data_IF_150813087336
#
_entry.id   IF_150813087336
#
_cell.length_a   1.000
_cell.length_b   1.000
_cell.length_c   1.000
_cell.angle_alpha   90.00
_cell.angle_beta   90.00
_cell.angle_gamma   90.00
#
_symmetry.space_group_name_H-M   'P 1'
#
loop_
_entity.id
_entity.type
_entity.pdbx_description
1 polymer ?
#
# COMPACT_ATOMS: atom_id res chain seq x y z
N UNK A 1 -15.01 -32.88 -9.63
CA UNK A 1 -15.12 -31.94 -9.87
C UNK A 1 -13.77 -31.43 -9.32
N UNK A 2 -12.75 -31.16 -10.30
CA UNK A 2 -11.37 -30.37 -10.51
C UNK A 2 -11.16 -28.95 -9.89
N UNK A 3 -10.62 -28.79 -8.65
CA UNK A 3 -10.70 -27.45 -8.57
C UNK A 3 -9.18 -26.57 -9.04
N UNK A 4 -9.44 -26.28 -10.34
CA UNK A 4 -8.32 -25.67 -10.77
C UNK A 4 -8.52 -24.16 -10.25
N UNK A 5 -7.45 -24.18 -9.01
CA UNK A 5 -6.43 -22.65 -9.31
C UNK A 5 -6.21 -22.21 -9.86
N UNK A 6 -6.43 -20.97 -10.68
CA UNK A 6 -5.78 -20.05 -10.99
C UNK A 6 -4.20 -19.98 -11.44
N UNK A 7 -3.42 -20.61 -12.40
CA UNK A 7 -2.50 -20.87 -12.64
C UNK A 7 -2.06 -19.83 -12.95
N UNK A 8 -0.61 -18.76 -12.25
CA UNK A 8 -0.24 -17.16 -12.15
C UNK A 8 -0.12 -16.70 -13.67
N UNK A 9 -0.13 -17.65 -14.92
CA UNK A 9 0.09 -17.15 -16.06
C UNK A 9 -0.93 -16.86 -16.34
N UNK A 10 -2.70 -16.09 -15.56
CA UNK A 10 -3.73 -15.62 -15.78
C UNK A 10 -3.86 -14.60 -15.38
N UNK A 11 -3.23 -14.21 -14.53
CA UNK A 11 -3.64 -12.69 -13.65
C UNK A 11 -3.58 -11.61 -14.60
N UNK A 12 -4.52 -10.64 -14.64
CA UNK A 12 -4.26 -9.59 -15.10
C UNK A 12 -3.32 -8.63 -14.40
N UNK A 13 -2.10 -7.95 -15.00
CA UNK A 13 -1.35 -7.56 -14.57
C UNK A 13 -1.53 -6.02 -15.24
N UNK A 14 -1.78 -4.99 -14.34
CA UNK A 14 -2.02 -3.54 -14.89
C UNK A 14 -0.53 -2.73 -16.07
N UNK A 15 -0.66 -2.49 -16.53
CA UNK A 15 0.55 -1.68 -17.89
C UNK A 15 1.38 -0.92 -16.85
N UNK A 16 1.36 -0.35 -16.15
CA UNK A 16 2.55 -0.18 -14.85
C UNK A 16 2.11 -1.35 -13.92
N UNK A 17 3.36 -2.06 -13.42
CA UNK A 17 3.17 -2.54 -12.11
C UNK A 17 4.78 -2.63 -10.86
N UNK A 18 4.44 -2.96 -10.22
CA UNK A 18 5.88 -2.62 -9.21
C UNK A 18 6.71 -4.09 -9.82
N UNK A 19 7.80 -4.17 -10.13
CA UNK A 19 8.52 -5.68 -10.24
C UNK A 19 8.57 -6.37 -8.97
N UNK A 20 8.62 -6.05 -8.05
CA UNK A 20 8.38 -6.73 -7.01
C UNK A 20 7.19 -7.31 -6.63
N UNK A 21 7.16 -8.32 -6.04
CA UNK A 21 5.88 -9.05 -6.23
C UNK A 21 4.58 -8.71 -4.48
N UNK A 22 4.90 -7.22 -3.64
CA UNK A 22 4.40 -7.24 -3.26
C UNK A 22 3.18 -7.45 -2.21
N UNK A 23 2.72 -8.51 -3.22
CA UNK A 23 1.13 -8.97 -2.85
C UNK A 23 1.25 -10.49 -2.14
N UNK A 24 2.29 -11.25 -2.59
CA UNK A 24 3.35 -12.06 -1.54
C UNK A 24 3.40 -12.15 0.07
N UNK A 25 3.26 -10.70 0.44
CA UNK A 25 3.41 -10.09 1.61
C UNK A 25 2.41 -9.65 2.80
N UNK A 26 1.74 -9.73 1.52
CA UNK A 26 -0.13 -9.13 2.26
C UNK A 26 -0.40 -9.39 3.54
N UNK A 27 -0.93 -8.13 4.72
CA UNK A 27 -0.86 -8.55 5.43
C UNK A 27 -2.27 -7.82 5.70
N UNK A 28 -3.20 -8.62 6.27
CA UNK A 28 -4.82 -8.14 6.69
C UNK A 28 -5.02 -7.42 8.47
N UNK A 29 -4.95 -6.65 8.13
CA UNK A 29 -4.98 -5.67 10.11
C UNK A 29 -5.99 -6.12 10.59
N UNK A 30 -7.00 -6.71 10.02
CA UNK A 30 -8.73 -6.94 10.99
C UNK A 30 -9.42 -5.87 10.96
N UNK A 31 -10.20 -6.33 10.95
CA UNK A 31 -11.97 -5.37 11.15
C UNK A 31 -11.66 -4.64 12.17
N UNK A 32 -11.31 -4.20 13.62
CA UNK A 32 -11.31 -3.27 14.24
C UNK A 32 -10.04 -2.79 14.85
N UNK A 33 -9.33 -2.27 13.92
CA UNK A 33 -8.06 -1.62 14.33
C UNK A 33 -7.84 -0.55 13.07
N UNK A 34 -7.01 0.01 13.64
CA UNK A 34 -6.72 1.87 12.88
C UNK A 34 -4.94 1.49 11.97
N UNK A 35 -4.15 0.23 12.00
CA UNK A 35 -2.81 0.11 12.40
C UNK A 35 -2.37 -0.38 9.97
N UNK A 36 -3.61 0.09 9.57
CA UNK A 36 -2.90 0.10 8.12
C UNK A 36 -1.53 0.52 7.79
N UNK A 37 -1.32 1.74 8.33
CA UNK A 37 -0.01 1.67 7.90
C UNK A 37 1.45 1.04 8.33
N UNK A 38 1.59 0.91 9.77
CA UNK A 38 2.07 -0.39 10.40
C UNK A 38 2.29 -1.76 9.41
N UNK A 39 0.72 -2.00 9.01
CA UNK A 39 0.59 -2.87 8.20
C UNK A 39 1.43 -3.08 7.18
N UNK A 40 1.26 -1.72 6.26
CA UNK A 40 1.69 -1.49 4.95
C UNK A 40 3.65 -0.79 5.29
N UNK A 41 4.06 -1.03 6.02
CA UNK A 41 5.63 -0.95 7.07
C UNK A 41 6.00 -2.17 6.35
N UNK A 42 5.61 -3.22 7.18
CA UNK A 42 5.56 -4.81 7.45
C UNK A 42 5.73 -5.39 5.63
N UNK A 43 4.88 -4.91 5.09
CA UNK A 43 4.55 -5.54 3.65
C UNK A 43 5.24 -5.34 2.62
N UNK A 44 5.90 -3.65 2.98
CA UNK A 44 7.15 -3.05 2.04
C UNK A 44 8.59 -3.57 2.57
N UNK A 45 8.16 -3.41 3.44
CA UNK A 45 9.84 -3.73 3.89
C UNK A 45 10.20 -5.32 3.76
N UNK A 46 9.38 -6.38 4.18
CA UNK A 46 9.42 -7.90 3.78
C UNK A 46 9.92 -7.99 2.56
N UNK A 47 8.99 -7.34 1.65
CA UNK A 47 9.00 -7.31 -0.19
C UNK A 47 10.30 -6.86 -0.48
N UNK A 48 10.98 -5.75 0.37
CA UNK A 48 12.36 -5.03 -0.14
C UNK A 48 13.39 -6.43 0.15
N UNK A 49 12.94 -6.98 1.81
CA UNK A 49 14.44 -8.12 1.98
C UNK A 49 14.53 -9.61 1.13
N UNK A 50 12.71 -9.49 0.75
CA UNK A 50 12.69 -11.31 0.22
C UNK A 50 12.49 -12.05 1.31
N UNK A 51 12.07 -11.76 2.51
CA UNK A 51 11.62 -13.04 3.82
C UNK A 51 10.90 -12.17 4.68
N UNK A 52 10.15 -12.62 5.48
CA UNK A 52 9.04 -12.93 6.14
C UNK A 52 9.82 -12.15 7.52
N UNK A 53 10.39 -10.78 7.82
CA UNK A 53 11.06 -10.49 8.93
C UNK A 53 10.10 -9.37 9.60
N UNK A 54 8.80 -9.08 9.00
CA UNK A 54 8.17 -7.93 9.80
C UNK A 54 6.78 -8.51 10.26
N UNK A 55 6.23 -9.05 11.13
CA UNK A 55 4.43 -8.95 11.35
C UNK A 55 3.98 -7.57 11.68
N UNK A 56 2.83 -7.21 11.37
CA UNK A 56 2.31 -6.15 11.28
C UNK A 56 1.31 -5.62 12.33
N UNK A 57 1.15 -6.48 13.36
CA UNK A 57 0.78 -6.35 14.56
C UNK A 57 2.09 -5.72 15.17
N UNK A 58 3.17 -6.64 15.50
CA UNK A 58 4.55 -6.01 15.87
C UNK A 58 5.04 -5.04 15.73
N UNK A 59 4.80 -4.69 15.05
CA UNK A 59 5.33 -3.11 14.12
C UNK A 59 4.26 -1.91 14.40
N UNK A 60 2.86 -2.49 14.83
CA UNK A 60 2.27 -1.31 14.91
C UNK A 60 2.09 -0.70 16.50
N UNK A 61 2.63 -1.82 17.32
CA UNK A 61 3.06 -2.02 19.29
C UNK A 61 4.07 -1.16 19.15
N UNK A 62 5.12 -1.21 18.16
CA UNK A 62 6.39 -0.90 18.52
C UNK A 62 6.51 0.62 17.80
N UNK A 63 5.59 1.13 16.74
CA UNK A 63 4.86 2.93 16.23
C UNK A 63 4.48 2.91 17.14
N UNK A 64 3.87 2.69 18.51
CA UNK A 64 2.73 3.30 19.34
C UNK A 64 3.84 3.98 20.49
N UNK A 65 4.81 3.42 20.89
CA UNK A 65 6.02 4.55 21.79
C UNK A 65 6.95 5.12 21.37
N UNK A 66 6.87 5.91 19.85
CA UNK A 66 7.56 6.60 19.58
C UNK A 66 6.30 7.95 18.64
N UNK A 67 7.06 9.00 18.97
CA UNK A 67 5.91 9.89 18.36
C UNK A 67 5.39 9.95 16.99
N UNK A 68 5.25 8.54 16.31
CA UNK A 68 4.80 8.36 15.40
C UNK A 68 3.44 7.83 15.23
N UNK A 69 2.70 7.52 16.23
CA UNK A 69 1.44 7.16 16.18
C UNK A 69 0.53 7.61 17.17
N UNK A 70 -0.27 8.45 17.30
CA UNK A 70 -1.49 8.73 18.04
C UNK A 70 -2.09 7.47 18.60
N UNK A 71 -1.94 6.96 20.15
CA UNK A 71 -2.55 5.60 20.54
C UNK A 71 -3.90 5.49 20.20
N UNK A 72 -4.19 4.11 19.63
CA UNK A 72 -5.64 3.89 19.39
C UNK A 72 -6.36 4.87 17.80
N UNK A 73 -5.29 5.35 17.35
CA UNK A 73 -6.18 6.19 16.41
C UNK A 73 -5.38 6.06 14.77
N UNK A 74 -4.35 6.50 14.56
CA UNK A 74 -3.28 6.76 13.44
C UNK A 74 -2.08 7.09 13.09
N UNK A 75 -1.17 6.34 12.63
CA UNK A 75 0.07 6.32 12.65
C UNK A 75 0.38 7.93 11.39
N UNK A 76 0.91 8.93 12.32
CA UNK A 76 1.30 9.82 10.98
C UNK A 76 2.29 9.79 10.41
N UNK A 77 2.43 10.50 8.98
CA UNK A 77 3.26 10.25 7.80
C UNK A 77 4.55 9.92 8.08
N UNK A 78 5.49 11.14 8.93
CA UNK A 78 6.60 10.78 9.29
C UNK A 78 7.01 9.50 10.08
N UNK A 79 6.18 9.25 11.22
CA UNK A 79 5.90 7.99 11.67
C UNK A 79 6.70 6.77 10.65
N UNK A 80 5.97 6.52 9.56
CA UNK A 80 6.38 5.74 8.21
C UNK A 80 7.62 5.22 8.16
N UNK A 81 8.11 6.54 7.71
CA UNK A 81 9.58 7.06 7.62
C UNK A 81 10.43 6.52 8.20
N UNK A 82 10.34 7.73 9.89
CA UNK A 82 11.16 7.31 10.62
C UNK A 82 11.28 5.80 11.01
N UNK A 83 10.22 4.97 11.31
CA UNK A 83 9.93 3.59 11.90
C UNK A 83 11.06 2.76 10.65
N UNK A 84 10.96 2.99 9.64
CA UNK A 84 11.41 1.86 8.07
C UNK A 84 12.94 2.72 8.21
N UNK A 85 13.48 3.83 8.61
CA UNK A 85 14.81 4.18 8.90
C UNK A 85 15.58 3.88 10.21
N UNK A 86 15.07 3.67 11.02
CA UNK A 86 15.55 3.15 12.19
C UNK A 86 15.45 1.47 11.80
N UNK A 87 15.30 0.78 11.43
CA UNK A 87 15.30 -0.50 10.62
C UNK A 87 16.83 -0.70 9.73
N UNK A 88 17.18 0.61 9.40
CA UNK A 88 17.58 0.80 8.03
C UNK A 88 17.43 0.70 6.83
N UNK A 89 16.21 0.60 6.83
CA UNK A 89 15.50 0.89 5.29
C UNK A 89 15.02 2.21 4.85
N UNK A 90 15.68 2.59 3.81
CA UNK A 90 15.91 3.68 3.01
C UNK A 90 14.48 4.47 3.61
N UNK A 91 14.14 5.03 3.66
CA UNK A 91 12.68 5.92 3.38
C UNK A 91 11.86 7.12 3.24
N UNK A 92 11.79 8.27 2.12
CA UNK A 92 11.33 9.23 2.25
C UNK A 92 10.15 9.59 2.13
N UNK A 93 9.63 10.20 3.33
CA UNK A 93 8.36 10.91 3.29
C UNK A 93 7.89 12.46 1.95
N UNK A 94 7.06 12.32 1.25
CA UNK A 94 6.66 13.23 -0.11
C UNK A 94 5.34 13.65 0.68
N UNK A 95 5.25 15.18 0.07
CA UNK A 95 4.46 15.92 0.66
C UNK A 95 4.25 16.62 -1.04
N UNK A 96 2.62 16.30 -1.25
CA UNK A 96 2.05 17.31 -2.82
C UNK A 96 2.31 16.33 -3.89
N UNK A 97 2.95 15.11 -3.77
CA UNK A 97 3.46 14.21 -4.64
C UNK A 97 2.01 14.21 -5.91
N UNK A 98 2.73 13.73 -7.01
CA UNK A 98 2.13 14.14 -7.92
C UNK A 98 1.74 12.23 -8.61
N UNK A 99 1.29 12.49 -9.78
CA UNK A 99 0.52 10.86 -10.15
C UNK A 99 1.79 10.80 -10.88
N UNK A 100 2.23 11.16 -11.18
CA UNK A 100 3.91 11.42 -12.66
C UNK A 100 5.12 10.70 -11.48
N UNK A 101 5.42 11.23 -10.11
CA UNK A 101 5.99 10.50 -9.03
C UNK A 101 5.18 9.60 -8.71
N UNK A 102 4.30 9.10 -8.55
CA UNK A 102 3.50 7.44 -8.87
C UNK A 102 4.07 6.35 -9.53
N UNK A 103 3.96 7.05 -10.47
CA UNK A 103 4.19 6.31 -12.17
C UNK A 103 5.80 6.58 -12.47
N UNK A 104 7.12 7.31 -12.25
CA UNK A 104 8.08 7.05 -11.94
C UNK A 104 8.80 5.90 -10.81
N UNK A 105 8.11 6.16 -9.57
CA UNK A 105 8.63 5.21 -8.49
C UNK A 105 7.92 3.66 -9.33
N UNK A 106 6.60 3.17 -9.79
CA UNK A 106 6.35 2.26 -10.20
C UNK A 106 7.27 1.77 -11.34
N UNK A 107 7.59 2.66 -12.29
CA UNK A 107 9.12 2.50 -13.30
C UNK A 107 10.38 2.03 -12.51
N UNK A 108 10.63 2.54 -11.44
CA UNK A 108 12.15 2.80 -10.91
C UNK A 108 11.71 1.71 -9.92
N UNK A 109 10.93 0.81 -10.34
CA UNK A 109 11.01 0.34 -8.92
C UNK A 109 11.14 0.27 -7.43
N UNK A 110 10.46 1.62 -7.10
CA UNK A 110 10.64 1.98 -5.48
C UNK A 110 9.01 1.64 -4.95
N UNK A 111 9.08 0.87 -3.97
CA UNK A 111 8.24 0.45 -3.41
C UNK A 111 7.83 1.97 -2.61
N UNK A 112 5.99 2.31 -2.92
CA UNK A 112 5.77 3.60 -2.42
C UNK A 112 4.46 3.47 -1.29
N UNK A 113 4.39 3.35 0.04
CA UNK A 113 3.37 3.30 0.78
C UNK A 113 2.27 5.27 0.40
N UNK A 114 1.17 4.48 0.24
CA UNK A 114 0.49 5.94 -0.15
C UNK A 114 -0.61 6.19 0.89
N UNK A 115 -0.82 7.41 1.92
CA UNK A 115 -1.50 7.67 2.51
C UNK A 115 -2.93 8.96 2.11
N UNK A 116 -4.02 8.00 2.01
CA UNK A 116 -5.14 8.67 1.61
C UNK A 116 -6.32 9.14 2.64
N UNK A 117 -7.67 9.64 2.40
CA UNK A 117 -8.70 9.67 3.36
C UNK A 117 -9.64 11.17 3.23
N UNK A 118 -10.01 11.50 4.18
CA UNK A 118 -11.12 12.58 3.90
C UNK A 118 -10.93 13.27 5.45
N UNK A 119 -10.46 14.58 5.28
CA UNK A 119 -10.55 15.57 6.98
C UNK A 119 -11.52 15.93 7.19
N UNK A 120 -12.62 16.06 6.45
CA UNK A 120 -13.74 15.81 6.81
C UNK A 120 -14.63 15.14 7.97
N UNK A 121 -14.83 13.81 6.81
CA UNK A 121 -14.60 12.89 7.33
C UNK A 121 -13.83 11.95 8.72
N UNK A 122 -13.04 12.80 9.06
CA UNK A 122 -12.48 12.19 9.77
C UNK A 122 -11.49 10.69 9.72
N UNK A 123 -11.32 10.71 8.91
CA UNK A 123 -10.51 9.03 7.99
C UNK A 123 -9.27 8.79 7.54
N UNK A 124 -8.24 8.41 7.90
CA UNK A 124 -7.23 7.72 7.06
C UNK A 124 -6.60 6.36 6.59
N UNK A 125 -6.16 6.84 5.41
CA UNK A 125 -5.88 4.68 5.52
C UNK A 125 -4.45 4.85 4.81
N UNK A 126 -3.80 3.84 4.66
CA UNK A 126 -2.62 3.41 3.69
C UNK A 126 -2.49 2.18 3.40
N UNK A 127 -2.19 2.52 2.03
CA UNK A 127 -1.85 1.50 1.16
C UNK A 127 -1.07 1.14 0.50
N UNK A 128 0.25 0.30 -0.39
CA UNK A 128 0.97 0.09 -0.97
C UNK A 128 0.47 0.04 -2.34
N UNK A 129 1.33 1.02 -2.98
CA UNK A 129 0.95 0.79 -4.15
C UNK A 129 1.82 0.02 -5.19
N UNK A 130 1.09 -1.09 -5.81
CA UNK A 130 1.29 -1.89 -7.00
C UNK A 130 1.37 -1.58 -7.80
N UNK A 131 0.23 -1.01 -8.87
CA UNK A 131 -0.06 -0.79 -10.42
C UNK A 131 -1.09 0.36 -10.33
N UNK A 132 -0.63 0.85 -11.95
CA UNK A 132 -1.78 1.74 -12.70
C UNK A 132 -2.11 1.46 -13.92
N UNK A 133 -3.40 1.44 -14.23
CA UNK A 133 -3.74 0.96 -15.75
C UNK A 133 -4.11 2.56 -15.97
N UNK A 134 -4.06 3.20 -17.12
CA UNK A 134 -3.75 4.83 -17.95
C UNK A 134 -5.55 4.43 -18.68
N UNK A 135 -5.78 3.36 -19.78
CA UNK A 135 -6.68 3.35 -20.11
C UNK A 135 -7.08 1.88 -20.87
N UNK A 136 -8.31 2.02 -20.27
CA UNK A 136 -9.42 0.91 -21.34
C UNK A 136 -10.98 1.06 -20.81
N UNK A 137 -12.07 -0.12 -21.54
CA UNK A 137 -13.37 0.21 -21.03
C UNK A 137 -13.61 -0.09 -19.74
N UNK A 138 -14.65 0.91 -19.21
CA UNK A 138 -14.45 0.73 -17.47
C UNK A 138 -14.94 -1.00 -17.10
N UNK A 139 -14.36 -1.40 -16.28
CA UNK A 139 -13.42 -0.69 -15.35
C UNK A 139 -11.88 -0.76 -15.65
N UNK A 140 -11.81 -0.55 -16.51
CA UNK A 140 -10.06 -0.17 -16.70
C UNK A 140 -9.16 1.20 -16.96
N UNK A 141 -9.46 1.81 -15.71
CA UNK A 141 -8.49 2.82 -15.38
C UNK A 141 -8.68 3.12 -14.21
N UNK A 142 -7.28 3.07 -13.75
CA UNK A 142 -7.17 3.32 -12.18
C UNK A 142 -6.21 2.47 -11.53
N UNK A 143 -5.77 3.00 -10.37
CA UNK A 143 -4.57 2.64 -9.48
C UNK A 143 -5.03 1.19 -8.76
N UNK A 144 -4.00 0.40 -8.94
CA UNK A 144 -3.86 -1.26 -7.88
C UNK A 144 -3.02 -0.87 -6.72
N UNK A 145 -3.67 -1.37 -5.76
CA UNK A 145 -2.86 -1.51 -4.50
C UNK A 145 -2.41 -3.01 -3.73
N UNK A 146 -1.86 -3.03 -2.73
CA UNK A 146 -1.58 -3.88 -1.62
C UNK A 146 -2.23 -3.86 -0.68
N UNK A 147 -3.12 -3.39 -0.34
CA UNK A 147 -4.38 -2.98 0.98
C UNK A 147 -4.49 -3.96 2.04
N UNK A 148 -4.15 -3.30 3.40
CA UNK A 148 -4.03 -4.19 4.73
C UNK A 148 -5.27 -3.80 5.14
N UNK A 149 -6.25 -3.62 4.84
CA UNK A 149 -7.57 -2.53 5.41
C UNK A 149 -8.60 -4.48 4.95
N UNK A 150 -8.27 -5.30 4.02
CA UNK A 150 -9.02 -6.01 3.53
C UNK A 150 -8.31 -7.35 3.71
N UNK A 151 -9.07 -8.62 3.69
CA UNK A 151 -8.44 -9.98 3.48
C UNK A 151 -8.32 -10.39 1.96
N UNK A 152 -6.87 -11.06 1.26
CA UNK A 152 -6.51 -11.47 0.43
C UNK A 152 -7.22 -11.76 -0.01
N UNK A 153 -8.69 -12.78 0.09
CA UNK A 153 -9.82 -13.19 -0.37
C UNK A 153 -10.36 -12.40 -1.13
N UNK A 154 -10.69 -11.56 -0.35
CA UNK A 154 -11.71 -10.43 -1.00
C UNK A 154 -11.00 -9.70 -2.50
N UNK A 155 -9.87 -9.90 -2.99
CA UNK A 155 -9.31 -9.10 -4.68
C UNK A 155 -10.70 -9.87 -5.20
N UNK A 156 -10.31 -9.44 -6.56
CA UNK A 156 -11.00 -10.34 -7.75
C UNK A 156 -10.36 -11.18 -8.15
N UNK A 157 -11.14 -12.32 -8.08
CA UNK A 157 -9.81 -13.42 -9.13
C UNK A 157 -9.51 -13.58 -10.12
N UNK A 158 -9.51 -12.50 -10.59
CA UNK A 158 -8.33 -11.81 -11.77
C UNK A 158 -6.97 -10.80 -11.30
N UNK A 159 -7.26 -10.48 -10.56
CA UNK A 159 -5.93 -10.37 -9.72
C UNK A 159 -5.46 -11.19 -8.72
N UNK A 160 -4.30 -10.69 -8.33
CA UNK A 160 -3.38 -11.19 -7.31
C UNK A 160 -4.26 -11.07 -6.11
N UNK A 161 -3.89 -12.32 -5.29
CA UNK A 161 -4.40 -12.03 -3.94
C UNK A 161 -4.43 -10.77 -3.16
N UNK A 162 -4.93 -9.97 -2.37
CA UNK A 162 -4.50 -9.02 -1.97
C UNK A 162 -4.68 -7.53 -2.84
N UNK A 163 -4.26 -7.61 -3.75
CA UNK A 163 -4.58 -6.62 -4.87
C UNK A 163 -5.76 -6.14 -4.75
N UNK A 164 -5.66 -4.86 -5.02
CA UNK A 164 -7.16 -4.35 -5.12
C UNK A 164 -7.06 -3.01 -6.08
N UNK A 165 -7.98 -3.00 -6.85
CA UNK A 165 -8.24 -1.92 -7.92
C UNK A 165 -8.90 -0.39 -6.81
N UNK A 166 -8.87 0.25 -7.45
CA UNK A 166 -9.34 1.99 -7.31
C UNK A 166 -9.34 2.95 -8.17
N UNK A 167 -10.88 3.23 -8.45
CA UNK A 167 -11.00 4.50 -9.60
C UNK A 167 -9.97 5.34 -9.31
N UNK A 168 -9.28 5.74 -10.34
CA UNK A 168 -8.54 6.83 -10.37
C UNK A 168 -9.13 8.18 -10.27
N UNK A 169 -10.43 8.52 -10.56
CA UNK A 169 -10.61 9.79 -9.76
C UNK A 169 -11.08 9.84 -8.22
N UNK A 170 -12.01 8.63 -7.78
CA UNK A 170 -12.09 8.66 -6.76
C UNK A 170 -10.40 8.46 -6.06
N UNK A 171 -9.32 7.53 -6.27
CA UNK A 171 -8.34 7.84 -5.73
C UNK A 171 -7.74 9.86 -5.52
N UNK A 172 -7.43 10.17 -6.58
CA UNK A 172 -7.26 11.16 -6.60
C UNK A 172 -7.82 12.43 -5.51
N UNK A 173 -9.15 11.77 -5.82
CA UNK A 173 -9.45 12.85 -4.60
C UNK A 173 -9.31 12.34 -3.14
N UNK A 174 -9.45 11.53 -2.85
CA UNK A 174 -9.17 11.09 -1.26
C UNK A 174 -8.20 11.40 -1.19
N UNK A 175 -6.52 11.25 -2.01
CA UNK A 175 -4.72 11.60 -1.79
C UNK A 175 -5.19 13.02 -1.66
N UNK A 176 -5.81 13.87 -2.66
CA UNK A 176 -5.81 15.38 -2.55
C UNK A 176 -6.35 15.96 -1.31
N UNK A 177 -7.64 15.32 -0.80
CA UNK A 177 -7.49 15.59 1.09
C UNK A 177 -6.71 15.33 1.91
N UNK A 178 -5.69 14.35 1.88
CA UNK A 178 -4.71 14.78 2.63
C UNK A 178 -3.16 14.89 2.28
N UNK A 179 -3.11 16.19 1.38
CA UNK A 179 -1.95 16.82 0.57
C UNK A 179 -0.98 16.12 -0.13
N UNK A 180 -1.74 14.70 -0.71
CA UNK A 180 -1.06 13.97 -1.55
C UNK A 180 0.18 13.28 -0.80
N UNK A 181 -0.03 12.90 0.19
CA UNK A 181 1.25 12.65 0.88
C UNK A 181 1.55 10.61 0.36
N UNK A 182 2.59 10.90 0.06
CA UNK A 182 3.55 9.54 0.20
C UNK A 182 4.71 9.01 1.16
N UNK A 183 4.88 7.65 1.33
CA UNK A 183 6.57 7.44 1.35
C UNK A 183 7.35 6.30 0.24
N UNK A 184 8.35 6.94 -0.27
CA UNK A 184 8.99 5.97 -1.02
C UNK A 184 10.30 5.75 -0.60
N UNK A 185 10.24 3.93 -0.98
CA UNK A 185 11.32 3.55 -0.12
C UNK A 185 12.01 2.58 -1.76
N UNK A 186 13.15 3.90 -1.56
CA UNK A 186 13.85 2.99 -2.60
C UNK A 186 14.69 1.74 -2.81
N UNK A 187 15.26 0.93 -3.55
CA UNK A 187 16.05 -0.30 -3.61
C UNK A 187 17.48 0.39 -3.16
#
# INVERSE_FOLDING_TARGET
>A
MSNNLPTERNLLKPHYHAATDLYLWHQYQGQDTNDCAAYCVAIAANALLGHAQFDGAEVAREMETHLQKIPGWATLPWGISAYLQSKQIPARLRWLASVETLLRNLRENRTTIIILGDLVRRWGHAKVLYGYEPAGPAPERGFYFVDPGYPREWARPSYPPGVFWQDQAQFKQQWNNLLRICVEIPR
#
